data_IF_827098852594
#
_entry.id   IF_827098852594
#
_cell.length_a   1.000
_cell.length_b   1.000
_cell.length_c   1.000
_cell.angle_alpha   90.00
_cell.angle_beta   90.00
_cell.angle_gamma   90.00
#
_symmetry.space_group_name_H-M   'P 1'
#
loop_
_entity.id
_entity.type
_entity.pdbx_description
1 polymer ?
#
# COMPACT_ATOMS: atom_id res chain seq x y z
N UNK A 1 6.63 3.51 -30.82
CA UNK A 1 6.34 3.93 -29.74
C UNK A 1 5.94 2.55 -29.14
N UNK A 2 6.24 2.24 -27.96
CA UNK A 2 5.31 0.97 -27.43
C UNK A 2 4.26 1.45 -26.73
N UNK A 3 3.43 0.56 -26.70
CA UNK A 3 2.14 0.27 -26.32
C UNK A 3 2.13 -0.58 -24.95
N UNK A 4 1.96 0.01 -23.77
CA UNK A 4 1.37 -0.78 -22.47
C UNK A 4 0.13 -0.97 -22.11
N UNK A 5 -0.57 -1.83 -21.42
CA UNK A 5 -1.97 -1.99 -21.03
C UNK A 5 -2.09 -2.39 -19.42
N UNK A 6 -2.90 -1.24 -18.84
CA UNK A 6 -2.90 -1.47 -17.83
C UNK A 6 -4.63 -1.97 -17.06
N UNK A 7 -4.64 -2.54 -15.91
CA UNK A 7 -5.89 -2.52 -15.61
C UNK A 7 -5.95 -1.38 -14.24
N UNK A 8 -7.07 -1.01 -13.99
CA UNK A 8 -7.69 -0.37 -12.68
C UNK A 8 -8.21 -1.37 -11.67
N UNK A 9 -8.10 -1.31 -10.37
CA UNK A 9 -8.94 -2.11 -9.31
C UNK A 9 -9.05 -1.45 -8.15
N UNK A 10 -10.10 -1.81 -7.51
CA UNK A 10 -10.74 -1.23 -5.95
C UNK A 10 -10.15 -2.20 -5.08
N UNK A 11 -9.35 -1.73 -4.30
CA UNK A 11 -8.87 -2.56 -3.35
C UNK A 11 -9.37 -2.80 -1.62
N UNK A 12 -9.87 -3.78 -1.33
CA UNK A 12 -10.08 -3.85 0.17
C UNK A 12 -12.18 -3.42 -0.19
N UNK A 13 -12.29 -4.06 -1.04
CA UNK A 13 -14.03 -3.68 -1.49
C UNK A 13 -14.94 -4.67 -2.33
N UNK A 14 -15.67 -5.05 -1.92
CA UNK A 14 -16.81 -5.64 -2.80
C UNK A 14 -18.04 -4.58 -4.22
N UNK A 15 -17.48 -3.73 -3.52
CA UNK A 15 -18.05 -2.83 -4.54
C UNK A 15 -17.58 -1.41 -5.28
N UNK A 16 -17.88 -1.48 -6.49
CA UNK A 16 -17.15 -0.55 -7.41
C UNK A 16 -16.96 1.01 -6.88
N UNK A 17 -15.85 1.20 -7.03
CA UNK A 17 -15.64 2.85 -6.51
C UNK A 17 -15.82 3.24 -4.57
N UNK A 18 -15.45 1.72 -4.26
CA UNK A 18 -15.44 1.37 -2.75
C UNK A 18 -14.36 1.41 -1.85
N UNK A 19 -13.61 1.13 -2.62
CA UNK A 19 -12.32 0.86 -2.33
C UNK A 19 -10.85 1.86 -2.50
N UNK A 20 -9.62 1.46 -2.70
CA UNK A 20 -8.65 2.05 -2.58
C UNK A 20 -8.03 1.61 -4.29
N UNK A 21 -8.37 2.82 -4.87
CA UNK A 21 -8.06 2.40 -6.26
C UNK A 21 -6.77 2.24 -6.53
N UNK A 22 -6.10 1.03 -7.60
CA UNK A 22 -4.89 0.78 -8.02
C UNK A 22 -5.06 0.82 -9.48
N UNK A 23 -3.70 1.11 -10.10
CA UNK A 23 -3.07 0.82 -11.43
C UNK A 23 -2.54 -0.11 -11.22
N UNK A 24 -2.50 -1.10 -12.24
CA UNK A 24 -1.78 -2.33 -12.57
C UNK A 24 -1.24 -2.20 -13.75
N UNK A 25 0.02 -2.58 -14.15
CA UNK A 25 0.67 -2.40 -15.70
C UNK A 25 1.27 -4.17 -15.51
N UNK A 26 0.33 -5.37 -16.25
CA UNK A 26 0.65 -6.36 -16.02
C UNK A 26 1.94 -6.70 -16.50
N UNK A 27 2.60 -6.38 -17.51
CA UNK A 27 2.99 -6.14 -18.33
C UNK A 27 4.05 -4.95 -18.68
N UNK A 28 5.26 -4.63 -17.96
CA UNK A 28 5.96 -3.68 -17.62
C UNK A 28 7.23 -3.85 -18.13
N UNK A 29 7.75 -4.56 -18.58
CA UNK A 29 9.20 -5.15 -18.84
C UNK A 29 9.64 -4.04 -20.70
N UNK A 30 10.60 -3.66 -20.03
CA UNK A 30 10.84 -2.27 -21.24
C UNK A 30 10.76 -0.57 -20.64
N UNK A 31 10.00 -0.50 -19.79
CA UNK A 31 9.68 0.51 -19.20
C UNK A 31 11.08 0.61 -18.20
N UNK A 32 11.59 2.05 -18.30
CA UNK A 32 12.88 2.36 -17.35
C UNK A 32 11.92 2.74 -15.93
N UNK A 33 12.48 3.26 -15.16
CA UNK A 33 12.11 3.92 -13.62
C UNK A 33 11.92 5.17 -13.66
N UNK A 34 11.80 6.05 -14.87
CA UNK A 34 11.95 6.76 -14.88
C UNK A 34 10.39 7.53 -15.66
N UNK A 35 9.83 6.67 -16.62
CA UNK A 35 8.89 6.04 -17.02
C UNK A 35 8.14 5.56 -16.43
N UNK A 36 8.07 4.82 -15.81
CA UNK A 36 7.63 3.70 -14.89
C UNK A 36 6.90 5.59 -13.61
N UNK A 37 7.95 6.08 -13.33
CA UNK A 37 7.58 7.20 -12.10
C UNK A 37 6.58 8.11 -12.74
N UNK A 38 6.81 8.54 -14.22
CA UNK A 38 6.21 9.15 -14.71
C UNK A 38 4.69 8.97 -15.37
N UNK A 39 4.42 7.60 -15.23
CA UNK A 39 2.67 6.88 -15.56
C UNK A 39 2.41 6.81 -14.26
N UNK A 40 3.01 6.77 -13.06
CA UNK A 40 2.41 6.43 -11.94
C UNK A 40 1.82 8.44 -11.57
N UNK A 41 2.83 9.41 -11.59
CA UNK A 41 1.96 10.70 -11.59
C UNK A 41 1.10 10.84 -12.76
N UNK A 42 0.96 10.25 -13.89
CA UNK A 42 -0.24 10.68 -14.88
C UNK A 42 -1.09 10.34 -14.05
N UNK A 43 -1.24 8.83 -13.63
CA UNK A 43 -2.78 7.90 -13.25
C UNK A 43 -2.94 8.65 -12.04
N UNK A 44 -2.06 9.15 -11.02
CA UNK A 44 -2.35 10.29 -9.94
C UNK A 44 -3.28 9.99 -8.85
N UNK A 45 -3.03 8.09 -9.01
CA UNK A 45 -3.56 7.24 -7.45
C UNK A 45 -2.84 7.14 -6.63
N UNK A 46 -3.49 6.53 -5.63
CA UNK A 46 -2.45 6.38 -4.33
C UNK A 46 -1.18 5.69 -4.53
N UNK A 47 -1.39 4.60 -5.31
CA UNK A 47 -0.38 3.76 -6.27
C UNK A 47 -0.82 3.44 -7.29
N UNK A 48 0.44 3.07 -8.25
CA UNK A 48 0.65 2.66 -9.38
C UNK A 48 1.99 1.43 -9.66
N UNK A 49 1.13 -0.02 -9.86
CA UNK A 49 2.27 -1.49 -9.91
C UNK A 49 2.80 -1.49 -10.94
N UNK A 50 3.96 -2.08 -10.96
CA UNK A 50 4.29 -2.28 -12.44
C UNK A 50 4.86 -3.84 -12.62
N UNK A 51 4.66 -4.54 -12.96
CA UNK A 51 5.16 -5.96 -13.03
C UNK A 51 5.99 -6.25 -13.99
N UNK A 52 7.07 -6.86 -13.59
CA UNK A 52 8.05 -7.59 -14.53
C UNK A 52 8.47 -9.03 -14.04
N UNK A 53 9.25 -9.70 -15.16
CA UNK A 53 9.71 -10.69 -14.98
C UNK A 53 11.01 -11.19 -13.72
N UNK A 54 10.45 -12.03 -12.80
CA UNK A 54 11.66 -12.24 -11.79
C UNK A 54 12.85 -11.91 -11.95
N UNK A 55 13.83 -11.29 -10.96
CA UNK A 55 15.10 -11.27 -11.27
C UNK A 55 15.31 -12.59 -9.78
N UNK A 56 14.75 -12.89 -8.45
CA UNK A 56 15.50 -13.27 -7.45
C UNK A 56 14.36 -14.99 -8.19
N UNK A 57 15.59 -15.83 -7.69
CA UNK A 57 15.09 -17.25 -7.41
C UNK A 57 14.04 -17.52 -6.38
N UNK A 58 12.88 -18.21 -6.86
CA UNK A 58 11.64 -18.27 -5.90
C UNK A 58 10.68 -17.07 -5.73
N UNK A 59 10.78 -16.09 -6.75
CA UNK A 59 10.05 -15.23 -7.15
C UNK A 59 8.87 -15.47 -8.35
N UNK A 60 7.69 -15.79 -8.13
CA UNK A 60 7.06 -15.72 -9.17
C UNK A 60 6.80 -14.45 -10.83
N UNK A 61 6.78 -13.24 -9.95
CA UNK A 61 7.08 -12.01 -10.41
C UNK A 61 7.61 -10.75 -9.86
N UNK A 62 8.47 -10.08 -10.23
CA UNK A 62 8.67 -8.66 -9.77
C UNK A 62 7.68 -7.64 -9.91
N UNK A 63 7.48 -6.86 -8.66
CA UNK A 63 6.55 -5.68 -8.70
C UNK A 63 7.21 -4.87 -8.13
N UNK A 64 6.73 -3.28 -9.09
CA UNK A 64 7.62 -1.95 -8.32
C UNK A 64 6.57 -1.49 -8.27
N UNK A 65 6.10 -0.75 -6.71
CA UNK A 65 5.42 0.49 -6.40
C UNK A 65 5.67 1.30 -6.58
N UNK A 66 4.71 2.33 -7.17
CA UNK A 66 5.45 4.05 -7.20
C UNK A 66 3.93 4.76 -6.88
N UNK A 67 4.11 5.02 -5.86
CA UNK A 67 3.10 7.01 -5.99
C UNK A 67 3.48 8.02 -6.99
N UNK A 68 2.55 8.61 -6.65
CA UNK A 68 2.77 9.82 -7.68
C UNK A 68 4.16 10.59 -7.57
N UNK A 69 4.86 10.69 -5.98
CA UNK A 69 5.89 10.94 -6.11
C UNK A 69 7.44 10.53 -5.76
N UNK A 70 7.17 9.08 -5.41
CA UNK A 70 8.29 8.35 -5.50
C UNK A 70 8.06 6.88 -5.70
N UNK A 71 9.04 5.85 -5.62
CA UNK A 71 8.73 4.30 -5.96
C UNK A 71 8.78 4.47 -3.79
N UNK A 72 7.91 3.08 -3.84
CA UNK A 72 8.31 2.59 -2.68
C UNK A 72 8.99 0.95 -2.35
N UNK A 73 9.24 0.82 -1.75
CA UNK A 73 9.97 -0.67 -1.49
C UNK A 73 9.25 -1.23 -1.22
N UNK A 74 7.50 -1.18 -0.74
CA UNK A 74 6.55 -2.00 -0.20
C UNK A 74 5.46 -1.05 -0.14
N UNK A 75 4.09 -1.90 -0.29
CA UNK A 75 2.90 -1.57 0.16
C UNK A 75 1.77 -2.72 -0.26
N UNK A 76 0.61 -2.06 1.21
CA UNK A 76 -0.10 -3.33 1.44
C UNK A 76 -1.25 -3.28 0.26
N UNK A 77 -2.12 -2.64 -0.27
CA UNK A 77 -2.96 -2.25 -0.48
C UNK A 77 -2.98 -2.70 -2.13
N UNK A 78 -1.47 -2.14 -2.35
CA UNK A 78 -0.83 -2.23 -4.06
C UNK A 78 -0.32 -4.02 -4.27
N UNK A 79 0.39 -4.44 -3.16
CA UNK A 79 0.34 -6.11 -3.79
C UNK A 79 -0.63 -7.01 -3.65
N UNK A 80 -1.13 -6.76 -2.20
CA UNK A 80 -2.89 -7.49 -2.66
C UNK A 80 -4.20 -7.27 -4.05
N UNK A 81 -3.80 -6.05 -4.24
CA UNK A 81 -4.67 -5.84 -5.81
C UNK A 81 -4.08 -6.10 -7.05
N UNK A 82 -2.41 -6.29 -6.79
CA UNK A 82 -1.90 -6.91 -7.89
C UNK A 82 -1.98 -8.31 -7.98
N UNK A 83 -1.91 -8.89 -6.82
CA UNK A 83 -2.27 -10.58 -6.73
C UNK A 83 -3.57 -10.37 -7.55
N UNK A 84 -4.68 -9.55 -7.28
CA UNK A 84 -5.56 -10.06 -7.45
C UNK A 84 -5.73 -9.92 -8.74
N UNK A 85 -5.30 -9.10 -9.63
CA UNK A 85 -5.10 -8.41 -11.27
C UNK A 85 -4.55 -9.59 -11.95
N UNK A 86 -3.32 -10.11 -11.54
CA UNK A 86 -2.83 -11.04 -12.38
C UNK A 86 -3.31 -12.37 -12.42
N UNK A 87 -4.08 -12.86 -11.18
CA UNK A 87 -5.10 -13.70 -11.18
C UNK A 87 -6.56 -13.48 -12.33
N UNK A 88 -6.99 -12.47 -12.09
CA UNK A 88 -7.81 -12.52 -12.63
C UNK A 88 -7.78 -12.25 -14.22
N UNK A 89 -6.68 -11.60 -14.64
CA UNK A 89 -5.91 -11.79 -15.99
C UNK A 89 -5.68 -13.10 -16.20
N UNK A 90 -5.49 -14.24 -16.08
CA UNK A 90 -4.93 -15.48 -15.99
C UNK A 90 -3.43 -15.69 -15.79
N UNK A 91 -3.12 -14.99 -16.02
CA UNK A 91 -1.31 -14.58 -15.44
C UNK A 91 -0.91 -15.68 -14.48
N UNK A 92 -1.89 -15.50 -13.46
CA UNK A 92 -1.72 -17.00 -12.56
C UNK A 92 -2.34 -18.18 -12.64
N UNK A 93 -1.87 -19.41 -12.61
CA UNK A 93 -2.44 -20.89 -12.78
C UNK A 93 -3.03 -21.16 -11.27
N UNK A 94 -4.40 -21.29 -11.37
CA UNK A 94 -4.99 -21.40 -10.06
C UNK A 94 -4.84 -22.87 -9.94
N UNK A 95 -4.38 -23.03 -8.26
CA UNK A 95 -4.36 -24.38 -8.07
C UNK A 95 -4.94 -24.83 -6.88
N UNK A 96 -6.22 -25.60 -6.79
CA UNK A 96 -6.99 -25.95 -5.34
C UNK A 96 -7.67 -25.01 -4.55
N UNK A 97 -7.91 -24.82 -3.64
CA UNK A 97 -8.28 -23.93 -2.69
C UNK A 97 -7.50 -23.09 -2.32
N UNK A 98 -5.85 -22.73 -2.06
CA UNK A 98 -5.37 -21.82 -2.00
C UNK A 98 -4.11 -22.01 -2.75
N UNK A 99 -3.90 -20.87 -3.89
CA UNK A 99 -2.60 -21.16 -4.84
C UNK A 99 -1.23 -20.25 -3.79
N UNK A 100 -0.37 -20.03 -3.64
CA UNK A 100 0.49 -19.23 -2.92
C UNK A 100 1.33 -18.68 -4.25
N UNK A 101 1.63 -17.44 -4.18
CA UNK A 101 2.32 -16.50 -5.20
C UNK A 101 3.22 -15.69 -4.60
N UNK A 102 4.59 -15.59 -4.89
CA UNK A 102 5.48 -14.61 -4.72
C UNK A 102 6.05 -13.36 -5.66
N UNK A 103 6.24 -12.46 -5.13
CA UNK A 103 6.47 -11.17 -5.51
C UNK A 103 7.84 -11.05 -4.61
N UNK A 104 8.75 -10.69 -6.10
CA UNK A 104 9.92 -9.63 -5.57
C UNK A 104 9.48 -8.40 -5.95
N UNK A 105 9.73 -7.83 -4.27
CA UNK A 105 10.02 -5.96 -3.95
C UNK A 105 10.52 -5.87 -3.08
N UNK A 106 10.69 -4.54 -3.57
CA UNK A 106 12.18 -4.21 -3.00
C UNK A 106 12.47 -4.21 -1.39
N UNK A 107 11.48 -4.59 -0.53
CA UNK A 107 12.02 -5.40 0.99
C UNK A 107 12.54 -6.99 0.81
N UNK A 108 12.40 -7.74 -0.23
CA UNK A 108 12.34 -9.44 -0.29
C UNK A 108 11.49 -9.86 -1.23
N UNK A 109 11.95 -11.05 -1.51
CA UNK A 109 10.39 -11.77 -1.82
C UNK A 109 9.26 -12.54 -0.42
N UNK A 110 8.04 -11.68 -0.95
CA UNK A 110 6.76 -12.12 -0.02
C UNK A 110 5.81 -13.00 -0.63
N UNK A 111 5.62 -14.26 0.26
CA UNK A 111 4.31 -14.47 0.04
C UNK A 111 2.77 -14.21 0.30
N UNK A 112 2.18 -14.28 -0.84
CA UNK A 112 0.78 -14.33 -0.70
C UNK A 112 -0.41 -15.56 -1.09
N UNK A 113 -1.40 -15.56 -0.56
CA UNK A 113 -2.34 -16.53 -0.55
C UNK A 113 -3.03 -16.54 -1.31
N UNK A 114 -3.35 -16.84 -2.72
CA UNK A 114 -5.28 -16.30 -3.38
C UNK A 114 -6.11 -17.48 -2.82
N UNK A 115 -7.00 -17.63 -1.98
CA UNK A 115 -7.82 -18.32 -1.69
C UNK A 115 -9.36 -18.40 -2.95
N UNK A 116 -9.13 -19.62 -3.11
CA UNK A 116 -9.62 -19.89 -4.54
C UNK A 116 -10.96 -20.39 -4.46
N UNK A 117 -12.13 -20.29 -5.03
CA UNK A 117 -13.37 -20.58 -4.68
C UNK A 117 -14.52 -20.72 -6.52
N UNK A 118 -15.05 -21.81 -6.30
CA UNK A 118 -15.12 -21.63 -8.08
C UNK A 118 -14.39 -21.45 -8.92
N UNK A 119 -13.04 -21.75 -8.96
CA UNK A 119 -11.89 -21.23 -9.90
C UNK A 119 -11.60 -19.86 -10.02
N UNK A 120 -12.50 -18.91 -8.66
CA UNK A 120 -11.78 -17.48 -9.28
C UNK A 120 -11.41 -17.27 -7.82
N UNK A 121 -10.32 -16.12 -7.36
CA UNK A 121 -9.81 -15.74 -6.39
C UNK A 121 -10.71 -14.87 -5.54
N UNK A 122 -11.59 -15.21 -4.33
CA UNK A 122 -12.26 -14.84 -3.53
C UNK A 122 -11.47 -13.65 -2.41
N UNK A 123 -10.52 -13.99 -2.04
CA UNK A 123 -9.45 -13.25 -1.22
C UNK A 123 -8.17 -13.45 -1.39
N UNK A 124 -7.22 -12.38 -1.25
CA UNK A 124 -5.68 -12.19 -0.77
C UNK A 124 -5.18 -12.07 0.30
N UNK A 125 -4.51 -13.20 0.72
CA UNK A 125 -3.91 -12.75 2.41
C UNK A 125 -2.27 -12.44 2.03
N UNK A 126 -1.59 -11.70 2.57
CA UNK A 126 -0.78 -11.42 2.22
C UNK A 126 0.23 -11.78 3.42
N UNK A 127 1.33 -12.12 3.50
CA UNK A 127 2.27 -12.52 4.59
C UNK A 127 3.22 -11.06 5.16
N UNK A 128 3.17 -10.31 5.91
CA UNK A 128 4.03 -9.44 6.33
C UNK A 128 5.20 -9.87 7.34
N UNK A 129 5.92 -9.23 7.29
CA UNK A 129 7.19 -9.41 8.39
C UNK A 129 6.59 -9.18 9.95
N UNK A 130 7.22 -9.81 10.69
CA UNK A 130 6.68 -8.93 11.63
C UNK A 130 6.58 -7.74 12.70
N UNK A 131 5.77 -7.92 13.19
CA UNK A 131 5.80 -5.30 13.30
C UNK A 131 7.02 -5.52 13.87
N UNK A 132 7.55 -4.31 13.72
CA UNK A 132 8.62 -3.82 14.74
C UNK A 132 8.20 -2.47 15.38
N UNK A 133 8.19 -2.36 16.52
CA UNK A 133 7.73 -1.28 17.45
C UNK A 133 8.88 -0.46 17.66
N UNK A 134 8.92 1.03 17.77
CA UNK A 134 9.48 1.62 17.74
C UNK A 134 9.20 3.03 18.57
N UNK A 135 9.23 4.12 18.39
CA UNK A 135 9.33 5.40 19.02
C UNK A 135 7.70 5.43 19.65
N UNK A 136 7.13 5.68 20.81
CA UNK A 136 6.44 6.34 21.34
C UNK A 136 6.24 7.87 21.37
N UNK A 137 5.34 8.17 20.54
CA UNK A 137 5.24 10.00 20.04
C UNK A 137 4.44 10.48 21.89
N UNK A 138 5.42 10.80 22.97
CA UNK A 138 4.53 11.49 23.98
C UNK A 138 3.90 12.82 24.01
N UNK A 139 4.26 13.61 22.86
CA UNK A 139 3.64 14.76 22.71
C UNK A 139 2.91 14.63 21.29
N UNK A 140 1.21 14.57 21.08
CA UNK A 140 0.42 14.03 19.83
C UNK A 140 -0.09 16.12 19.35
N UNK A 141 0.58 17.04 19.59
CA UNK A 141 -0.43 18.15 19.54
C UNK A 141 0.15 18.44 18.06
N UNK A 142 1.62 18.30 17.85
CA UNK A 142 1.45 18.76 16.07
C UNK A 142 0.77 17.47 15.82
N UNK A 143 1.06 16.22 15.68
CA UNK A 143 0.31 15.32 15.14
C UNK A 143 -1.22 15.46 14.64
N UNK A 144 -2.15 15.84 16.06
CA UNK A 144 -3.04 16.59 16.10
C UNK A 144 -3.36 17.37 14.55
N UNK A 145 -2.88 18.60 15.28
CA UNK A 145 -2.62 19.97 14.19
C UNK A 145 -2.52 19.68 12.42
N UNK A 146 -1.77 18.44 12.52
CA UNK A 146 -1.37 18.27 11.05
C UNK A 146 -2.20 17.53 10.48
N UNK A 147 -3.24 16.80 11.32
CA UNK A 147 -4.60 15.67 10.62
C UNK A 147 -5.77 16.50 10.81
N UNK A 148 -6.03 17.65 11.47
CA UNK A 148 -6.63 18.96 11.42
C UNK A 148 -7.68 18.24 12.58
N UNK A 149 -7.49 17.88 13.67
CA UNK A 149 -8.31 17.33 14.65
C UNK A 149 -7.80 18.16 16.40
N UNK A 150 -8.62 17.42 17.40
CA UNK A 150 -8.23 18.16 18.69
C UNK A 150 -6.93 16.81 18.96
N UNK A 151 -6.28 17.09 19.81
CA UNK A 151 -5.18 16.40 20.35
C UNK A 151 -6.22 15.41 21.54
N UNK A 152 -7.03 16.03 21.64
CA UNK A 152 -8.28 14.80 22.76
C UNK A 152 -8.59 13.58 21.83
N UNK A 153 -9.02 13.67 20.31
CA UNK A 153 -9.22 13.09 19.28
C UNK A 153 -8.40 11.32 19.31
N UNK A 154 -7.20 11.96 20.13
CA UNK A 154 -6.13 10.51 19.72
C UNK A 154 -5.61 10.21 21.29
N UNK A 155 -5.86 11.29 22.57
CA UNK A 155 -5.57 10.81 23.84
C UNK A 155 -6.52 10.16 24.49
N UNK A 156 -7.72 10.56 24.24
CA UNK A 156 -9.03 9.89 24.79
C UNK A 156 -9.13 8.49 24.39
N UNK A 157 -8.56 7.96 23.02
CA UNK A 157 -8.53 6.26 23.07
C UNK A 157 -7.98 5.51 24.11
N UNK A 158 -6.43 6.07 24.87
CA UNK A 158 -5.84 5.60 25.63
C UNK A 158 -5.03 4.69 24.70
N UNK A 159 -4.79 4.91 23.94
CA UNK A 159 -3.37 4.07 23.03
C UNK A 159 -2.64 5.00 22.62
N UNK A 160 -1.04 3.95 22.74
CA UNK A 160 0.18 5.10 22.58
C UNK A 160 -0.24 5.25 20.62
N UNK A 161 0.06 6.20 20.85
CA UNK A 161 1.12 7.00 19.27
C UNK A 161 2.39 6.19 19.31
N UNK A 162 2.33 5.55 17.88
CA UNK A 162 3.57 4.81 18.16
C UNK A 162 4.36 4.96 16.61
N UNK A 163 5.34 4.58 16.43
CA UNK A 163 5.83 3.77 15.16
C UNK A 163 5.97 2.97 14.95
N UNK A 164 5.25 2.15 13.81
CA UNK A 164 5.23 0.89 13.80
C UNK A 164 5.78 0.07 12.20
N UNK A 165 6.46 -0.72 12.25
CA UNK A 165 6.85 -1.47 10.72
C UNK A 165 6.56 -2.38 10.12
N UNK A 166 6.07 -2.99 9.41
CA UNK A 166 5.76 -4.27 8.44
C UNK A 166 6.40 -4.41 7.44
N UNK A 167 7.43 -3.35 7.03
CA UNK A 167 7.68 -2.96 5.81
C UNK A 167 8.52 -1.99 5.55
N UNK A 168 7.40 -1.33 5.98
CA UNK A 168 7.79 0.50 5.80
C UNK A 168 7.46 1.23 7.27
N UNK A 169 8.05 1.98 8.20
CA UNK A 169 7.95 2.64 9.43
C UNK A 169 7.11 3.47 8.82
N UNK A 170 5.54 3.63 10.08
CA UNK A 170 4.43 4.34 9.87
C UNK A 170 4.22 5.01 11.36
N UNK A 171 3.60 6.65 11.31
CA UNK A 171 3.29 6.60 12.73
C UNK A 171 1.59 6.33 12.75
N UNK A 172 1.41 4.83 13.61
CA UNK A 172 -0.33 4.47 14.23
C UNK A 172 -0.36 4.84 15.17
N UNK A 173 -1.74 5.68 14.83
CA UNK A 173 -2.17 6.09 16.32
C UNK A 173 -3.88 5.60 16.04
N UNK A 174 -4.42 5.54 17.26
CA UNK A 174 -6.08 5.50 17.69
C UNK A 174 -6.93 6.78 17.59
N UNK A 175 -8.13 6.65 16.52
CA UNK A 175 -8.82 7.78 16.59
C UNK A 175 -10.49 7.54 17.75
N UNK A 176 -10.98 8.45 18.37
CA UNK A 176 -11.66 7.94 19.29
C UNK A 176 -13.01 7.55 18.85
N UNK A 177 -13.07 8.04 17.04
CA UNK A 177 -14.82 7.72 16.62
C UNK A 177 -14.53 7.87 15.11
N UNK A 178 -15.40 6.81 14.48
CA UNK A 178 -15.27 7.06 12.94
C UNK A 178 -15.81 8.30 12.21
N UNK A 179 -16.20 8.89 12.85
CA UNK A 179 -16.87 10.45 12.65
C UNK A 179 -15.39 11.24 12.54
N UNK A 180 -14.48 11.19 13.23
CA UNK A 180 -13.13 11.74 13.17
C UNK A 180 -12.03 10.97 12.12
N UNK A 181 -12.38 9.68 12.06
CA UNK A 181 -11.36 9.38 10.72
C UNK A 181 -12.48 9.86 9.63
N UNK A 182 -13.37 9.68 9.60
CA UNK A 182 -14.09 10.29 7.75
C UNK A 182 -13.67 11.49 7.72
N UNK A 183 -13.58 12.76 8.95
CA UNK A 183 -13.18 13.50 8.97
C UNK A 183 -11.61 14.17 8.11
N UNK A 184 -10.87 13.13 8.64
CA UNK A 184 -9.55 13.02 7.83
C UNK A 184 -9.47 13.36 5.93
N UNK A 185 -8.78 14.14 6.07
CA UNK A 185 -8.58 14.23 4.19
C UNK A 185 -10.02 15.39 3.58
N UNK A 186 -10.83 16.02 4.54
CA UNK A 186 -11.76 16.81 4.28
C UNK A 186 -10.93 18.48 4.09
N UNK A 187 -10.16 18.27 3.64
CA UNK A 187 -8.66 19.38 3.16
C UNK A 187 -8.49 20.19 4.35
N UNK A 188 -8.44 19.26 5.42
CA UNK A 188 -7.52 20.14 6.40
C UNK A 188 -6.33 19.55 6.77
N UNK A 189 -5.63 18.42 5.96
CA UNK A 189 -4.18 18.12 6.41
C UNK A 189 -3.53 18.97 6.35
N UNK A 190 -2.41 19.34 7.04
CA UNK A 190 -0.91 20.22 7.19
C UNK A 190 0.19 19.50 6.45
N UNK A 191 0.61 19.15 5.53
CA UNK A 191 1.87 17.99 4.84
C UNK A 191 2.54 18.73 5.28
N UNK A 192 3.03 20.06 5.56
CA UNK A 192 4.37 20.57 6.08
C UNK A 192 4.38 19.71 7.68
N UNK A 193 3.64 20.47 8.29
CA UNK A 193 3.60 19.12 9.97
C UNK A 193 3.89 17.80 9.61
N UNK A 194 2.68 17.58 9.39
CA UNK A 194 2.92 15.78 9.65
C UNK A 194 3.95 15.57 8.93
N UNK A 195 4.71 16.26 7.13
CA UNK A 195 6.18 15.82 7.56
C UNK A 195 7.22 16.03 8.42
N UNK A 196 7.07 16.70 9.12
CA UNK A 196 7.78 17.49 10.15
C UNK A 196 8.20 16.36 11.50
N UNK A 197 6.92 16.34 11.91
CA UNK A 197 6.35 14.76 13.00
C UNK A 197 6.94 13.37 12.44
N UNK A 198 6.79 13.29 11.15
CA UNK A 198 7.19 11.99 10.77
C UNK A 198 8.58 12.40 10.87
N UNK A 199 9.79 13.04 10.32
CA UNK A 199 11.15 13.08 10.50
C UNK A 199 11.02 13.27 11.59
N UNK A 200 10.87 13.64 12.43
CA UNK A 200 11.18 13.60 14.09
C UNK A 200 10.85 12.20 14.52
N UNK A 201 9.90 11.75 14.31
CA UNK A 201 9.56 10.14 14.19
C UNK A 201 10.70 8.85 13.91
N UNK A 202 11.36 9.59 12.94
CA UNK A 202 11.92 8.97 12.21
C UNK A 202 11.18 7.90 11.15
N UNK A 203 10.58 8.14 10.45
CA UNK A 203 9.94 7.94 9.21
C UNK A 203 10.07 8.98 8.15
N UNK A 204 9.78 8.55 6.86
CA UNK A 204 9.87 9.31 6.01
C UNK A 204 8.40 9.03 4.72
N UNK A 205 7.82 8.38 5.78
CA UNK A 205 5.85 8.63 5.14
C UNK A 205 5.10 9.35 5.66
N UNK A 206 5.08 10.35 5.26
CA UNK A 206 3.78 10.92 5.75
C UNK A 206 2.07 10.01 5.56
#
# INVERSE_FOLDING_TARGET
>A
MNEYTFIQVDVFTDKPFGGNPLAVFPDAEGLTGEEMQSLAREMNLSETTFVLPPATAGADFKVRIFTPAAELPFAGHPVVGTHWALAHLGRVPLSGPITQVRFELGVGVLPADLHVVNGRVERVVMTQDRPTFHAILGDVTELADGIGLSPEAITETGMPVQVVSTGAPQIMGSLRSLAEVQALGAGKLNTAVLNRVCRAAGTDIA
#
